data_IF_565116875322
#
_entry.id   IF_565116875322
#
_cell.length_a   1.000
_cell.length_b   1.000
_cell.length_c   1.000
_cell.angle_alpha   90.00
_cell.angle_beta   90.00
_cell.angle_gamma   90.00
#
_symmetry.space_group_name_H-M   'P 1'
#
loop_
_entity.id
_entity.type
_entity.pdbx_description
1 polymer ?
#
# COMPACT_ATOMS: atom_id res chain seq x y z
N UNK A 1 3.17 -14.74 6.85
CA UNK A 1 2.39 -13.25 6.87
C UNK A 1 3.05 -12.59 5.13
N UNK A 2 1.86 -12.50 4.30
CA UNK A 2 2.59 -11.77 3.06
C UNK A 2 2.23 -10.92 3.36
N UNK A 3 3.16 -9.30 3.01
CA UNK A 3 3.15 -8.06 3.27
C UNK A 3 3.67 -7.74 2.19
N UNK A 4 2.32 -6.90 1.89
CA UNK A 4 2.45 -6.15 0.10
C UNK A 4 3.07 -4.61 0.48
N UNK A 5 3.78 -4.51 -0.02
CA UNK A 5 4.16 -3.11 -0.05
C UNK A 5 3.42 -2.40 -1.37
N UNK A 6 2.71 -0.88 -1.15
CA UNK A 6 1.63 -0.68 -2.39
C UNK A 6 2.87 0.56 -2.69
N UNK A 7 3.26 1.40 -3.85
CA UNK A 7 3.76 2.39 -3.98
C UNK A 7 3.03 3.16 -5.07
N UNK A 8 2.66 4.12 -4.73
CA UNK A 8 1.76 4.56 -5.67
C UNK A 8 2.33 6.72 -5.54
N UNK A 9 2.06 7.49 -6.35
CA UNK A 9 1.87 8.96 -6.12
C UNK A 9 0.30 9.43 -6.01
N UNK A 10 -0.56 8.91 -6.08
CA UNK A 10 -2.19 9.29 -5.29
C UNK A 10 -2.13 8.75 -3.98
N UNK A 11 -2.87 9.46 -3.19
CA UNK A 11 -3.25 9.43 -1.86
C UNK A 11 -4.52 8.32 -1.86
N UNK A 12 -5.34 8.61 -2.84
CA UNK A 12 -6.57 7.89 -3.29
C UNK A 12 -6.47 6.49 -3.46
N UNK A 13 -5.65 6.29 -4.13
CA UNK A 13 -5.44 5.14 -5.07
C UNK A 13 -4.45 4.33 -3.37
N UNK A 14 -3.48 5.07 -2.78
CA UNK A 14 -3.12 4.19 -1.81
C UNK A 14 -3.54 3.83 -0.51
N UNK A 15 -4.76 4.72 -0.40
CA UNK A 15 -5.67 5.05 0.97
C UNK A 15 -7.26 3.28 0.26
N UNK A 16 -7.50 3.80 -1.32
CA UNK A 16 -8.45 2.97 -1.80
C UNK A 16 -8.13 1.19 -1.26
N UNK A 17 -6.71 0.95 -2.31
CA UNK A 17 -6.23 -0.26 -2.39
C UNK A 17 -5.90 -0.66 -1.08
N UNK A 18 -5.17 -0.02 -0.22
CA UNK A 18 -4.73 -0.71 1.45
C UNK A 18 -6.00 -0.89 2.00
N UNK A 19 -6.87 -0.42 2.27
CA UNK A 19 -8.30 -0.62 2.87
C UNK A 19 -9.07 -2.03 1.86
N UNK A 20 -8.41 -2.32 1.15
CA UNK A 20 -9.21 -3.28 0.37
C UNK A 20 -7.98 -4.65 0.26
N UNK A 21 -7.03 -4.29 0.69
CA UNK A 21 -5.88 -5.75 0.72
C UNK A 21 -6.09 -5.92 1.98
N UNK A 22 -6.38 -4.96 3.53
CA UNK A 22 -6.19 -5.27 4.72
C UNK A 22 -7.77 -6.02 4.98
N UNK A 23 -8.78 -5.49 4.62
CA UNK A 23 -10.04 -6.24 4.44
C UNK A 23 -9.92 -8.01 4.46
N UNK A 24 -8.99 -8.11 2.99
CA UNK A 24 -8.40 -9.56 2.67
C UNK A 24 -7.55 -9.91 3.54
N UNK A 25 -7.32 -9.45 4.89
CA UNK A 25 -6.11 -10.16 5.64
C UNK A 25 -4.96 -9.77 5.41
N UNK A 26 -4.46 -8.90 4.44
CA UNK A 26 -2.88 -8.66 4.15
C UNK A 26 -2.37 -7.63 4.85
N UNK A 27 -1.11 -7.68 5.04
CA UNK A 27 -0.10 -6.72 5.63
C UNK A 27 0.06 -5.56 4.97
N UNK A 28 -0.69 -4.22 4.27
CA UNK A 28 -0.23 -3.30 3.61
C UNK A 28 0.68 -2.52 4.03
N UNK A 29 1.99 -1.73 3.45
CA UNK A 29 2.59 -1.11 3.32
C UNK A 29 2.60 -0.05 2.42
N UNK A 30 1.75 1.53 2.66
CA UNK A 30 1.81 2.05 1.65
C UNK A 30 2.98 3.17 1.08
N UNK A 31 3.49 3.57 0.35
CA UNK A 31 4.77 4.61 -0.22
C UNK A 31 4.01 5.80 -0.96
N UNK A 32 4.12 6.96 -1.05
CA UNK A 32 3.90 7.71 -1.82
C UNK A 32 5.21 8.29 -2.54
N UNK A 33 6.32 7.88 -2.68
CA UNK A 33 7.46 8.17 -3.07
C UNK A 33 8.27 6.86 -3.69
N UNK A 34 8.80 6.76 -4.61
CA UNK A 34 9.58 5.24 -5.33
C UNK A 34 10.95 5.21 -4.63
N UNK A 35 11.50 6.50 -4.18
CA UNK A 35 12.67 6.35 -3.92
C UNK A 35 12.64 6.25 -1.74
N UNK A 36 11.36 6.28 -1.43
CA UNK A 36 11.14 5.50 0.29
C UNK A 36 11.08 4.44 0.26
N UNK A 37 10.64 3.30 -1.06
CA UNK A 37 10.63 2.08 -1.19
C UNK A 37 12.10 1.08 -1.77
N UNK A 38 12.91 2.15 -1.24
CA UNK A 38 14.40 1.52 -1.86
C UNK A 38 15.25 1.46 -0.77
#
# INVERSE_FOLDING_TARGET
MSKIALVDDDRNILTSVSMTLEAEGFEVETYNDGQAAL
#
